data_IF_656705358661
#
_entry.id   IF_656705358661
#
_cell.length_a   1.000
_cell.length_b   1.000
_cell.length_c   1.000
_cell.angle_alpha   90.00
_cell.angle_beta   90.00
_cell.angle_gamma   90.00
#
_symmetry.space_group_name_H-M   'P 1'
#
loop_
_entity.id
_entity.type
_entity.pdbx_description
1 polymer ?
#
# COMPACT_ATOMS: atom_id res chain seq x y z
N UNK A 1 18.17 10.33 22.30
CA UNK A 1 20.00 10.84 21.93
C UNK A 1 19.67 11.64 20.98
N UNK A 2 19.97 12.94 20.82
CA UNK A 2 19.74 14.38 20.21
C UNK A 2 21.29 14.52 19.93
N UNK A 3 21.62 14.34 18.87
CA UNK A 3 23.12 14.69 17.86
C UNK A 3 22.87 15.12 17.36
N UNK A 4 23.19 16.83 17.64
CA UNK A 4 23.58 18.35 17.06
C UNK A 4 24.92 17.85 16.00
N UNK A 5 25.45 18.37 14.74
CA UNK A 5 26.22 18.39 14.24
C UNK A 5 26.37 19.77 13.55
N UNK A 6 27.52 20.28 13.80
CA UNK A 6 27.46 21.46 13.25
C UNK A 6 28.14 21.59 11.58
N UNK A 7 27.63 22.98 11.27
CA UNK A 7 27.86 23.05 9.61
C UNK A 7 29.61 23.77 10.03
N UNK A 8 29.91 22.95 8.70
CA UNK A 8 31.42 23.93 8.40
C UNK A 8 31.14 24.43 7.18
N UNK A 9 31.53 25.86 6.87
CA UNK A 9 31.99 26.57 5.94
C UNK A 9 32.91 26.07 4.84
N UNK A 10 33.16 25.42 3.90
CA UNK A 10 33.82 25.41 2.93
C UNK A 10 34.25 26.73 2.35
N UNK A 11 35.08 27.10 2.24
CA UNK A 11 35.93 28.12 1.87
C UNK A 11 36.50 27.75 0.24
N UNK A 12 35.58 28.09 -0.94
CA UNK A 12 36.11 28.43 -2.48
C UNK A 12 37.93 28.83 -2.69
N UNK A 13 38.48 28.32 -2.95
CA UNK A 13 39.73 28.49 -3.99
C UNK A 13 39.32 29.18 -5.11
N UNK A 14 39.57 30.08 -6.25
CA UNK A 14 39.87 30.51 -7.20
C UNK A 14 41.24 29.84 -8.10
N UNK A 15 40.53 29.67 -9.08
CA UNK A 15 41.66 28.90 -10.34
C UNK A 15 42.77 29.77 -11.01
N UNK A 16 43.70 28.76 -11.50
CA UNK A 16 45.09 29.58 -11.55
C UNK A 16 44.78 30.15 -13.14
N UNK A 17 45.38 31.33 -13.20
CA UNK A 17 45.53 32.23 -14.47
C UNK A 17 46.40 31.56 -15.34
N UNK A 18 45.70 31.60 -16.89
CA UNK A 18 46.46 31.37 -18.13
C UNK A 18 47.38 32.49 -18.33
N UNK A 19 48.39 31.96 -18.82
CA UNK A 19 49.49 32.87 -19.64
C UNK A 19 49.65 32.07 -21.07
N UNK A 20 49.09 32.95 -22.28
CA UNK A 20 49.09 32.59 -23.54
C UNK A 20 51.08 32.72 -23.65
N UNK A 21 51.64 32.09 -24.93
CA UNK A 21 53.02 31.58 -24.70
C UNK A 21 53.29 33.06 -26.33
N UNK A 22 54.52 33.57 -26.25
CA UNK A 22 55.07 34.25 -27.55
C UNK A 22 56.16 33.26 -28.25
N UNK A 23 55.64 33.13 -29.37
CA UNK A 23 55.70 32.71 -30.62
C UNK A 23 57.01 32.32 -30.94
N UNK A 24 57.79 31.34 -31.51
CA UNK A 24 58.96 31.11 -32.19
C UNK A 24 58.95 30.29 -33.20
N UNK A 25 58.64 30.47 -34.33
CA UNK A 25 58.65 29.50 -35.78
C UNK A 25 59.77 30.15 -36.51
N UNK A 26 60.33 29.39 -36.90
CA UNK A 26 61.43 29.60 -38.07
C UNK A 26 61.64 27.84 -38.81
N UNK A 27 62.08 28.44 -39.89
CA UNK A 27 62.03 27.72 -41.49
C UNK A 27 60.75 27.75 -42.29
N UNK A 28 60.76 27.61 -43.44
CA UNK A 28 61.80 28.27 -44.65
C UNK A 28 60.75 28.67 -45.76
N UNK A 29 61.31 29.14 -46.78
CA UNK A 29 60.77 29.59 -47.97
C UNK A 29 61.81 30.30 -48.93
N UNK A 30 62.50 29.99 -50.21
CA UNK A 30 63.00 29.85 -50.80
C UNK A 30 63.22 31.23 -51.91
N UNK A 31 64.01 31.93 -52.53
CA UNK A 31 64.69 32.58 -53.57
C UNK A 31 64.13 33.67 -54.23
N UNK A 32 64.94 34.99 -54.17
CA UNK A 32 65.50 35.32 -55.60
C UNK A 32 66.23 36.14 -55.97
N UNK A 33 67.39 36.69 -56.37
CA UNK A 33 68.25 37.17 -56.91
C UNK A 33 68.19 38.29 -56.38
N UNK A 34 70.03 39.44 -56.30
CA UNK A 34 70.17 40.24 -56.87
C UNK A 34 71.81 40.05 -57.49
N UNK A 35 71.71 40.15 -58.28
CA UNK A 35 73.37 39.84 -59.59
C UNK A 35 73.81 41.24 -58.95
N UNK A 36 74.71 41.31 -58.48
CA UNK A 36 75.59 42.45 -58.77
C UNK A 36 76.91 42.20 -59.44
N UNK A 37 77.49 42.55 -60.64
CA UNK A 37 78.52 41.93 -60.85
C UNK A 37 79.82 43.16 -60.61
N UNK A 38 80.58 43.23 -59.83
CA UNK A 38 81.69 43.60 -59.95
C UNK A 38 83.33 42.88 -60.45
N UNK A 39 83.31 42.29 -61.60
CA UNK A 39 84.48 42.94 -62.16
C UNK A 39 86.06 43.30 -61.65
N UNK A 40 86.16 42.27 -61.42
CA UNK A 40 88.09 43.02 -61.20
C UNK A 40 88.57 41.69 -61.96
N UNK A 41 88.49 40.86 -62.92
CA UNK A 41 89.26 40.12 -63.71
C UNK A 41 90.65 40.61 -63.31
N UNK A 42 91.62 39.78 -62.25
CA UNK A 42 93.08 40.22 -62.11
C UNK A 42 93.10 38.51 -61.83
N UNK A 43 92.38 37.55 -62.77
CA UNK A 43 93.20 36.39 -62.25
C UNK A 43 94.77 36.27 -62.10
N UNK A 44 95.39 36.41 -61.19
CA UNK A 44 96.79 36.48 -61.10
C UNK A 44 96.75 35.04 -60.92
N UNK A 45 96.89 34.45 -62.17
CA UNK A 45 97.25 32.94 -62.49
C UNK A 45 98.89 32.79 -61.98
N UNK A 46 99.08 32.39 -60.72
CA UNK A 46 100.61 32.44 -60.41
C UNK A 46 101.54 31.39 -61.25
N UNK A 47 101.00 30.85 -62.07
CA UNK A 47 101.42 29.91 -62.72
C UNK A 47 101.60 31.14 -64.77
N UNK A 48 101.21 31.68 -64.86
CA UNK A 48 100.97 32.30 -66.19
C UNK A 48 102.35 33.94 -65.84
N UNK A 49 102.51 34.13 -64.53
CA UNK A 49 103.30 35.42 -63.81
C UNK A 49 104.50 34.55 -64.00
N UNK A 50 104.35 33.36 -63.60
CA UNK A 50 105.32 32.62 -63.57
C UNK A 50 106.27 32.19 -64.77
N UNK A 51 105.05 31.80 -65.55
CA UNK A 51 105.67 31.57 -67.08
C UNK A 51 106.11 32.87 -68.15
N UNK A 52 105.49 33.64 -67.37
CA UNK A 52 106.16 34.95 -67.97
C UNK A 52 107.71 35.74 -67.44
N UNK A 53 107.77 35.41 -66.22
CA UNK A 53 108.84 35.73 -65.61
C UNK A 53 109.66 34.81 -66.25
N UNK A 54 109.63 33.32 -66.17
CA UNK A 54 110.71 32.86 -67.00
C UNK A 54 110.86 32.99 -68.46
N UNK A 55 109.71 33.84 -68.98
CA UNK A 55 109.92 33.69 -70.87
C UNK A 55 111.35 35.30 -70.45
N UNK A 56 110.62 36.26 -69.66
CA UNK A 56 112.05 37.43 -69.46
C UNK A 56 113.14 36.95 -69.14
N UNK A 57 113.63 35.50 -68.48
CA UNK A 57 114.93 35.27 -67.71
C UNK A 57 115.26 34.83 -68.98
N UNK A 58 114.41 33.81 -69.75
CA UNK A 58 115.38 33.34 -70.88
C UNK A 58 115.46 34.14 -71.97
N UNK A 59 114.62 35.36 -72.18
CA UNK A 59 114.83 36.87 -73.09
C UNK A 59 116.49 37.20 -72.36
N UNK A 60 116.43 37.49 -71.38
CA UNK A 60 117.53 38.23 -70.81
C UNK A 60 119.02 38.10 -70.20
N UNK A 61 119.13 36.24 -70.37
CA UNK A 61 120.15 35.61 -69.75
C UNK A 61 120.62 34.25 -70.58
N UNK A 62 119.23 34.18 -72.01
CA UNK A 62 119.88 32.90 -72.43
C UNK A 62 120.50 33.26 -74.04
N UNK A 63 120.59 34.90 -74.01
CA UNK A 63 121.33 34.79 -75.08
C UNK A 63 123.19 34.54 -75.04
N UNK A 64 123.69 33.21 -75.02
CA UNK A 64 124.82 32.76 -74.93
C UNK A 64 126.00 33.71 -75.50
N UNK A 65 125.58 34.26 -76.76
CA UNK A 65 126.50 35.49 -77.50
C UNK A 65 126.94 36.41 -77.43
N UNK A 66 125.63 37.15 -76.43
CA UNK A 66 126.15 38.58 -75.28
C UNK A 66 127.36 38.30 -74.40
N UNK A 67 127.57 37.00 -74.13
CA UNK A 67 128.50 36.78 -72.90
C UNK A 67 129.59 36.54 -73.53
N UNK A 68 129.96 35.97 -74.70
CA UNK A 68 130.84 35.68 -75.86
C UNK A 68 131.24 36.77 -76.18
N UNK A 69 130.67 37.96 -76.55
CA UNK A 69 131.62 39.03 -77.30
C UNK A 69 131.82 39.74 -75.84
N UNK A 70 131.50 39.81 -74.69
CA UNK A 70 132.44 40.31 -73.27
C UNK A 70 133.38 40.11 -73.19
N UNK A 71 133.50 38.66 -73.09
CA UNK A 71 134.54 37.75 -72.92
C UNK A 71 135.78 37.54 -74.10
N UNK A 72 135.55 38.27 -75.39
CA UNK A 72 136.24 38.38 -76.26
C UNK A 72 136.83 39.82 -76.43
N UNK A 73 136.02 40.76 -76.28
CA UNK A 73 136.59 42.30 -75.99
C UNK A 73 137.67 42.31 -75.11
N UNK A 74 137.41 41.65 -74.07
CA UNK A 74 138.02 41.06 -72.55
C UNK A 74 139.36 41.00 -72.52
N UNK A 75 139.43 40.02 -73.69
CA UNK A 75 140.93 38.90 -73.88
C UNK A 75 141.46 39.66 -75.23
N UNK A 76 140.87 40.98 -75.76
CA UNK A 76 141.83 41.60 -77.05
C UNK A 76 142.01 42.81 -76.10
N UNK A 77 142.29 43.38 -74.68
CA UNK A 77 142.66 44.03 -74.12
C UNK A 77 143.98 44.02 -73.51
N UNK A 78 144.43 42.53 -73.51
CA UNK A 78 145.49 42.04 -72.68
C UNK A 78 146.67 41.71 -73.73
N UNK A 79 147.95 42.41 -73.50
CA UNK A 79 149.10 42.28 -74.55
C UNK A 79 149.51 41.76 -74.68
N UNK A 80 149.83 40.39 -73.82
CA UNK A 80 150.15 39.04 -73.96
C UNK A 80 149.79 37.73 -74.34
N UNK A 81 150.05 36.58 -75.21
CA UNK A 81 149.42 35.21 -75.61
C UNK A 81 148.96 34.61 -73.51
N UNK A 82 150.52 34.62 -73.10
CA UNK A 82 150.35 34.38 -71.31
C UNK A 82 149.24 35.00 -70.67
N UNK A 83 149.33 36.05 -70.56
CA UNK A 83 148.02 37.21 -69.97
C UNK A 83 146.50 36.30 -70.47
N UNK A 84 146.54 36.43 -71.48
CA UNK A 84 145.31 35.91 -71.97
C UNK A 84 144.85 34.54 -71.10
N UNK A 85 145.95 33.31 -71.63
CA UNK A 85 145.40 32.41 -71.08
C UNK A 85 145.71 31.99 -69.47
N UNK A 86 146.01 33.38 -68.47
CA UNK A 86 145.87 33.75 -66.68
C UNK A 86 144.34 33.86 -66.89
N UNK A 87 144.07 34.51 -67.56
CA UNK A 87 142.55 35.61 -67.58
C UNK A 87 141.51 34.62 -67.76
N UNK A 88 141.70 33.35 -68.73
CA UNK A 88 141.25 32.66 -68.95
C UNK A 88 140.53 31.75 -67.56
N UNK A 89 141.84 30.97 -67.63
CA UNK A 89 142.19 30.15 -65.95
C UNK A 89 141.15 30.96 -64.99
N UNK A 90 141.62 32.25 -64.83
CA UNK A 90 140.64 32.58 -63.95
C UNK A 90 139.31 32.63 -64.20
N UNK A 91 138.74 33.00 -65.14
CA UNK A 91 137.25 33.46 -65.24
C UNK A 91 136.47 31.66 -65.38
N UNK A 92 137.47 30.60 -65.62
CA UNK A 92 137.05 29.40 -65.87
C UNK A 92 137.19 28.89 -64.07
N UNK A 93 137.98 29.38 -63.15
CA UNK A 93 138.06 28.90 -61.95
C UNK A 93 137.28 29.73 -61.19
N UNK A 94 136.68 31.53 -61.65
CA UNK A 94 135.32 31.83 -60.93
C UNK A 94 134.48 30.69 -61.35
N UNK A 95 134.01 30.72 -62.86
CA UNK A 95 132.97 29.88 -62.93
C UNK A 95 132.63 28.39 -62.52
N UNK A 96 134.03 27.90 -62.22
CA UNK A 96 133.70 26.84 -61.84
C UNK A 96 133.47 26.72 -59.96
N UNK A 97 133.89 27.79 -59.09
CA UNK A 97 133.81 28.23 -58.18
C UNK A 97 132.31 28.69 -58.02
N UNK A 98 131.48 29.58 -58.86
CA UNK A 98 130.04 29.89 -58.88
C UNK A 98 129.33 28.40 -59.41
N UNK A 99 129.57 27.77 -60.05
CA UNK A 99 128.87 26.69 -60.29
C UNK A 99 129.03 25.44 -58.66
N UNK A 100 130.17 25.21 -58.08
CA UNK A 100 130.31 24.88 -56.93
C UNK A 100 129.02 25.73 -55.88
N UNK A 101 128.97 26.83 -55.89
CA UNK A 101 128.21 27.28 -54.85
C UNK A 101 127.02 27.41 -55.33
N UNK A 102 126.34 27.89 -56.64
CA UNK A 102 125.53 26.93 -56.98
C UNK A 102 124.85 25.32 -56.82
N UNK A 103 125.60 24.91 -56.95
CA UNK A 103 125.58 23.19 -57.24
C UNK A 103 125.01 23.27 -55.40
N UNK A 104 125.91 23.74 -53.99
CA UNK A 104 125.50 24.03 -52.78
C UNK A 104 124.09 24.58 -52.59
N UNK A 105 124.11 25.37 -53.09
CA UNK A 105 122.82 26.07 -52.74
C UNK A 105 121.69 25.05 -53.50
N UNK A 106 121.51 24.13 -54.80
CA UNK A 106 120.97 23.20 -55.04
C UNK A 106 120.30 22.22 -54.35
N UNK A 107 121.42 21.85 -53.98
CA UNK A 107 121.50 21.05 -52.79
C UNK A 107 120.76 21.24 -51.45
N UNK A 108 121.57 22.22 -51.07
CA UNK A 108 119.92 22.86 -49.58
C UNK A 108 118.83 23.17 -49.74
N UNK A 109 118.56 23.57 -51.30
CA UNK A 109 117.07 24.01 -51.37
C UNK A 109 116.89 22.60 -51.47
N UNK A 110 117.21 21.11 -52.30
CA UNK A 110 116.41 20.49 -52.10
C UNK A 110 116.07 19.75 -51.11
N UNK A 111 116.75 19.40 -50.55
CA UNK A 111 117.24 19.38 -49.04
C UNK A 111 115.82 20.21 -48.45
N UNK A 112 115.94 21.16 -48.39
CA UNK A 112 114.76 21.71 -47.98
C UNK A 112 113.29 21.59 -48.47
N UNK A 113 113.23 21.23 -49.51
CA UNK A 113 111.73 20.61 -50.40
C UNK A 113 111.36 19.34 -49.85
N UNK A 114 112.40 18.43 -50.06
CA UNK A 114 112.15 17.36 -48.87
C UNK A 114 111.97 17.31 -47.44
N UNK A 115 112.33 18.32 -46.64
CA UNK A 115 111.60 18.59 -45.49
C UNK A 115 110.26 18.88 -45.61
N UNK A 116 109.95 20.19 -46.32
CA UNK A 116 108.59 21.01 -45.94
C UNK A 116 107.61 20.29 -46.95
N UNK A 117 108.07 18.92 -47.28
CA UNK A 117 107.14 18.02 -48.65
C UNK A 117 106.58 16.88 -47.47
N UNK A 118 107.67 16.27 -46.66
CA UNK A 118 107.22 15.78 -45.25
C UNK A 118 106.72 16.78 -44.09
N UNK A 119 106.98 17.39 -44.00
CA UNK A 119 106.10 18.33 -43.30
C UNK A 119 104.76 18.74 -43.72
N UNK A 120 105.02 18.87 -44.82
CA UNK A 120 102.88 18.98 -45.63
C UNK A 120 102.36 17.67 -45.28
N UNK A 121 103.04 16.02 -45.48
CA UNK A 121 102.87 15.54 -45.27
C UNK A 121 102.06 14.44 -43.99
N UNK A 122 103.17 15.38 -42.93
CA UNK A 122 102.67 14.99 -41.38
C UNK A 122 101.41 15.64 -41.35
N UNK A 123 101.58 17.53 -41.64
CA UNK A 123 100.18 18.45 -41.55
C UNK A 123 98.76 17.93 -42.27
N UNK A 124 98.81 17.44 -43.04
CA UNK A 124 97.89 16.51 -44.30
C UNK A 124 97.05 15.03 -43.21
N UNK A 125 98.01 14.45 -42.50
CA UNK A 125 97.71 13.14 -41.87
C UNK A 125 97.05 13.74 -40.79
N UNK A 126 97.12 14.85 -39.84
CA UNK A 126 97.16 15.27 -38.91
C UNK A 126 95.84 16.00 -39.13
N UNK A 127 95.53 16.50 -40.18
CA UNK A 127 94.65 17.37 -40.41
C UNK A 127 93.29 16.55 -40.93
N UNK A 128 93.44 15.44 -41.60
CA UNK A 128 92.63 14.09 -41.76
C UNK A 128 91.98 13.14 -40.29
N UNK A 129 93.20 13.23 -39.25
CA UNK A 129 92.89 12.52 -37.83
C UNK A 129 92.24 13.32 -37.21
N UNK A 130 92.30 14.34 -37.34
CA UNK A 130 91.30 15.78 -36.51
C UNK A 130 89.86 15.74 -37.17
N UNK A 131 89.77 15.48 -38.40
CA UNK A 131 88.48 15.35 -39.35
C UNK A 131 87.97 14.30 -39.05
N UNK A 132 87.95 13.22 -38.94
CA UNK A 132 87.53 11.69 -38.62
C UNK A 132 87.31 11.51 -36.79
N UNK A 133 88.29 12.49 -36.16
CA UNK A 133 87.60 12.97 -34.48
C UNK A 133 86.97 13.67 -34.32
N UNK A 134 86.32 14.97 -35.40
CA UNK A 134 85.57 15.75 -35.26
C UNK A 134 84.41 15.02 -36.01
N UNK A 135 84.15 14.17 -36.78
CA UNK A 135 83.19 13.66 -37.35
C UNK A 135 82.41 12.36 -36.10
N UNK A 136 83.15 11.36 -35.27
CA UNK A 136 83.05 10.74 -34.47
C UNK A 136 82.38 11.64 -33.03
N UNK A 137 82.88 12.94 -32.64
CA UNK A 137 82.37 13.65 -31.80
C UNK A 137 80.52 13.98 -32.35
N UNK A 138 80.58 14.57 -33.78
CA UNK A 138 79.73 15.11 -33.89
C UNK A 138 78.03 13.89 -34.10
N UNK A 139 78.61 12.81 -34.68
CA UNK A 139 77.81 11.41 -34.19
C UNK A 139 77.56 11.30 -32.93
N UNK A 140 78.21 11.38 -32.20
CA UNK A 140 78.08 10.95 -30.63
C UNK A 140 77.52 12.29 -30.36
N UNK A 141 77.44 13.55 -30.23
CA UNK A 141 76.34 14.39 -29.96
C UNK A 141 75.14 14.53 -30.52
N UNK A 142 74.73 14.32 -31.97
CA UNK A 142 73.57 13.67 -32.24
C UNK A 142 73.15 12.71 -31.96
N UNK A 143 73.95 11.42 -31.41
CA UNK A 143 73.01 10.62 -30.89
C UNK A 143 72.76 10.62 -29.54
N UNK A 144 73.46 11.27 -29.11
CA UNK A 144 73.11 11.80 -27.38
C UNK A 144 71.96 12.89 -27.07
N UNK A 145 71.59 13.90 -28.17
CA UNK A 145 70.51 14.78 -28.46
C UNK A 145 69.82 13.78 -28.91
N UNK A 146 69.41 12.87 -29.57
CA UNK A 146 68.54 11.92 -30.17
C UNK A 146 67.91 10.84 -28.60
N UNK A 147 68.79 10.48 -28.03
CA UNK A 147 68.17 9.64 -26.81
C UNK A 147 67.90 10.33 -25.36
N UNK A 148 69.12 12.26 -25.65
CA UNK A 148 67.86 12.77 -24.35
C UNK A 148 66.43 13.78 -25.08
N UNK A 149 66.15 13.23 -26.38
CA UNK A 149 64.96 13.33 -27.06
C UNK A 149 64.16 12.31 -26.81
N UNK A 150 64.59 11.19 -27.23
CA UNK A 150 63.78 9.61 -26.48
C UNK A 150 63.35 9.53 -25.05
N UNK A 151 64.25 9.53 -24.17
CA UNK A 151 63.90 10.43 -22.44
C UNK A 151 62.76 11.00 -22.32
N UNK A 152 62.94 12.44 -22.30
CA UNK A 152 62.06 12.94 -22.38
C UNK A 152 60.82 13.15 -23.49
N UNK A 153 60.27 11.95 -24.17
CA UNK A 153 59.36 11.79 -24.82
C UNK A 153 58.47 10.46 -23.68
N UNK A 154 59.51 10.22 -23.42
CA UNK A 154 59.43 8.86 -22.65
C UNK A 154 58.71 9.23 -20.95
N UNK A 155 59.14 9.80 -20.77
CA UNK A 155 59.36 10.31 -19.39
C UNK A 155 57.95 11.35 -19.33
N UNK A 156 57.49 12.30 -20.52
CA UNK A 156 56.32 12.61 -20.53
C UNK A 156 55.16 11.74 -20.55
N UNK A 157 55.50 10.63 -21.57
CA UNK A 157 54.50 9.44 -21.70
C UNK A 157 54.04 9.25 -20.24
N UNK A 158 55.45 8.72 -20.00
CA UNK A 158 54.98 7.99 -18.32
C UNK A 158 54.31 8.82 -17.21
N UNK A 159 54.22 10.05 -17.34
CA UNK A 159 53.45 10.73 -16.59
C UNK A 159 52.05 11.31 -17.48
N UNK A 160 51.92 11.34 -18.33
CA UNK A 160 50.26 11.04 -18.79
C UNK A 160 49.68 9.62 -18.83
N UNK A 161 50.33 8.62 -18.64
CA UNK A 161 49.63 7.13 -17.98
C UNK A 161 49.37 6.99 -16.94
N UNK A 162 50.48 7.78 -15.75
CA UNK A 162 50.52 7.71 -14.87
C UNK A 162 49.05 8.49 -13.98
N UNK A 163 49.00 9.63 -14.24
CA UNK A 163 47.89 10.74 -14.56
C UNK A 163 46.43 9.92 -15.04
N UNK A 164 46.55 9.46 -15.98
CA UNK A 164 45.54 8.99 -16.56
C UNK A 164 45.20 7.69 -15.56
N UNK A 165 45.94 6.63 -15.03
CA UNK A 165 45.87 5.31 -14.45
C UNK A 165 45.40 6.26 -12.79
N UNK A 166 45.51 7.81 -12.44
CA UNK A 166 45.00 8.19 -10.90
C UNK A 166 44.22 8.86 -11.64
N UNK A 167 43.62 9.23 -12.63
CA UNK A 167 41.89 10.03 -13.16
C UNK A 167 41.23 8.62 -13.05
N UNK A 168 41.18 7.96 -13.81
CA UNK A 168 40.68 6.09 -13.93
C UNK A 168 40.15 5.45 -12.46
N UNK A 169 41.19 5.52 -11.59
CA UNK A 169 40.87 5.08 -9.65
C UNK A 169 40.29 5.92 -9.34
N UNK A 170 40.52 7.33 -9.73
CA UNK A 170 39.66 8.20 -8.53
C UNK A 170 38.16 8.04 -9.74
N UNK A 171 38.30 8.30 -10.66
CA UNK A 171 36.99 8.19 -11.26
C UNK A 171 35.93 6.98 -10.86
N UNK A 172 36.30 5.99 -10.60
CA UNK A 172 35.65 4.43 -10.11
C UNK A 172 35.60 4.29 -9.03
N UNK A 173 36.22 4.71 -7.61
CA UNK A 173 35.85 5.29 -6.43
C UNK A 173 35.29 6.32 -6.44
N UNK A 174 34.45 7.42 -7.36
CA UNK A 174 33.82 8.47 -7.17
C UNK A 174 32.13 7.55 -7.55
N UNK A 175 32.27 6.80 -8.74
CA UNK A 175 31.65 6.32 -9.23
C UNK A 175 31.09 5.21 -7.96
N UNK A 176 31.30 4.02 -7.39
CA UNK A 176 31.41 3.32 -6.59
C UNK A 176 30.41 4.02 -5.14
N UNK A 177 31.24 5.42 -4.48
CA UNK A 177 30.67 6.14 -3.57
C UNK A 177 29.36 6.41 -4.07
N UNK A 178 29.42 6.90 -5.47
CA UNK A 178 27.89 7.27 -5.60
C UNK A 178 26.48 5.96 -6.25
N UNK A 179 27.16 5.02 -6.67
CA UNK A 179 26.67 3.97 -6.42
C UNK A 179 25.72 3.15 -5.15
N UNK A 180 27.01 3.64 -4.08
CA UNK A 180 26.68 3.03 -2.51
C UNK A 180 25.82 4.11 -2.33
N UNK A 181 25.61 5.50 -2.34
CA UNK A 181 24.62 6.23 -1.96
C UNK A 181 23.47 6.10 -2.47
N UNK A 182 23.47 5.63 -3.68
CA UNK A 182 22.25 5.83 -4.65
C UNK A 182 21.40 4.11 -3.69
N UNK A 183 22.21 3.73 -3.57
CA UNK A 183 21.54 1.66 -3.04
C UNK A 183 20.94 2.13 -1.65
N UNK A 184 21.31 3.06 -0.79
CA UNK A 184 21.19 3.93 0.68
C UNK A 184 19.67 4.41 0.30
N UNK A 185 20.01 5.36 -0.32
CA UNK A 185 18.68 6.38 -0.89
C UNK A 185 17.45 5.37 -1.53
N UNK A 186 17.44 4.02 -2.33
CA UNK A 186 16.66 3.02 -2.34
C UNK A 186 16.31 2.58 -1.28
N UNK A 187 17.25 2.14 -0.50
CA UNK A 187 16.88 1.20 0.84
C UNK A 187 15.70 2.37 1.23
N UNK A 188 16.29 3.35 1.70
CA UNK A 188 15.36 4.24 2.55
C UNK A 188 14.49 4.74 2.19
N UNK A 189 14.05 4.98 0.44
CA UNK A 189 12.60 5.10 0.46
C UNK A 189 12.26 3.70 0.20
N UNK A 190 12.34 2.73 -0.03
CA UNK A 190 11.60 1.54 0.38
C UNK A 190 11.29 1.23 1.79
N UNK A 191 11.84 1.89 2.93
CA UNK A 191 11.45 1.29 3.88
C UNK A 191 10.60 2.78 4.56
N UNK A 192 11.02 3.97 3.72
CA UNK A 192 9.46 4.89 4.08
C UNK A 192 8.66 4.48 3.67
N UNK A 193 8.15 3.78 2.09
CA UNK A 193 7.01 3.09 1.69
C UNK A 193 6.60 1.76 2.72
N UNK A 194 7.18 1.09 3.29
CA UNK A 194 6.59 0.00 3.80
C UNK A 194 6.50 0.89 5.00
N UNK A 195 7.26 1.91 5.99
CA UNK A 195 6.65 2.53 7.29
C UNK A 195 4.81 3.28 6.88
N UNK A 196 4.85 3.97 5.38
CA UNK A 196 3.70 4.25 5.10
C UNK A 196 3.04 3.31 5.09
N UNK A 197 2.72 2.07 4.62
CA UNK A 197 1.64 0.97 4.34
C UNK A 197 1.59 0.50 5.57
N UNK A 198 2.29 0.12 7.07
CA UNK A 198 1.89 0.03 8.05
C UNK A 198 1.13 1.03 8.32
N UNK A 199 1.40 2.15 8.15
CA UNK A 199 0.54 2.81 9.12
C UNK A 199 -1.01 3.22 8.58
N UNK A 200 -1.03 3.11 7.40
CA UNK A 200 -2.53 2.35 6.56
C UNK A 200 -3.01 1.81 7.06
N UNK A 201 -2.32 0.28 7.06
CA UNK A 201 -2.59 -0.98 7.09
C UNK A 201 -3.30 -0.89 8.86
N UNK A 202 -2.57 -0.25 9.74
CA UNK A 202 -3.44 0.12 11.51
C UNK A 202 -4.18 1.16 11.67
N UNK A 203 -4.48 2.09 10.76
CA UNK A 203 -5.43 3.07 10.29
C UNK A 203 -6.99 2.59 9.67
N UNK A 204 -6.73 1.61 9.18
CA UNK A 204 -7.35 0.64 8.84
C UNK A 204 -8.01 -0.20 9.58
N UNK A 205 -7.09 -0.60 10.46
CA UNK A 205 -7.80 -1.59 11.34
C UNK A 205 -8.01 -1.16 12.64
N UNK A 206 -7.74 0.26 12.85
CA UNK A 206 -8.70 1.17 13.78
C UNK A 206 -9.68 1.65 13.51
N UNK A 207 -10.14 2.13 11.98
CA UNK A 207 -11.27 2.17 11.67
C UNK A 207 -12.23 0.99 11.71
N UNK A 208 -11.83 -0.12 11.44
CA UNK A 208 -12.60 -1.45 11.53
C UNK A 208 -12.81 -1.58 13.00
N UNK A 209 -12.00 -1.55 14.09
CA UNK A 209 -12.53 -2.04 15.15
C UNK A 209 -13.69 -0.46 15.98
N UNK A 210 -12.90 0.93 15.69
CA UNK A 210 -14.34 1.31 16.07
C UNK A 210 -15.42 1.45 15.34
N UNK A 211 -15.58 0.71 13.91
CA UNK A 211 -16.65 0.49 13.59
C UNK A 211 -17.47 -0.57 14.21
N UNK A 212 -17.11 -1.99 14.64
CA UNK A 212 -17.07 -2.85 15.37
C UNK A 212 -17.69 -2.24 16.49
N UNK A 213 -17.28 -1.47 17.26
CA UNK A 213 -17.56 -0.92 18.76
C UNK A 213 -18.95 -0.46 18.49
N UNK A 214 -19.34 0.38 17.44
CA UNK A 214 -19.99 1.38 17.01
C UNK A 214 -21.45 0.63 16.73
N UNK A 215 -21.53 -0.70 16.23
CA UNK A 215 -22.15 -2.17 15.83
C UNK A 215 -22.82 -2.58 17.15
N UNK A 216 -21.80 -2.85 17.84
CA UNK A 216 -21.96 -3.62 19.40
C UNK A 216 -23.03 -2.56 20.33
N UNK A 217 -22.48 -1.52 20.18
CA UNK A 217 -23.54 -0.77 20.79
C UNK A 217 -24.69 -0.65 20.54
N UNK A 218 -24.86 -0.39 19.03
CA UNK A 218 -26.07 -0.38 18.53
C UNK A 218 -27.15 -1.68 18.66
N UNK A 219 -26.33 -2.61 18.69
CA UNK A 219 -27.01 -3.96 19.04
C UNK A 219 -27.00 -3.94 20.89
N UNK A 220 -26.39 -3.94 21.18
CA UNK A 220 -26.56 -3.69 22.96
C UNK A 220 -28.11 -2.52 23.16
N UNK A 221 -28.17 -1.33 22.22
CA UNK A 221 -29.51 -1.03 22.73
C UNK A 221 -30.83 -1.37 21.91
N UNK A 222 -30.51 -2.05 20.94
CA UNK A 222 -31.57 -3.14 20.43
C UNK A 222 -31.78 -3.90 21.60
N UNK A 223 -31.11 -4.75 21.74
CA UNK A 223 -31.39 -5.55 22.70
C UNK A 223 -32.43 -5.20 23.94
N UNK A 224 -31.29 -4.22 24.77
CA UNK A 224 -32.64 -3.67 25.86
C UNK A 224 -33.82 -3.18 25.56
N UNK A 225 -33.92 -2.45 24.23
CA UNK A 225 -35.24 -2.11 23.31
C UNK A 225 -36.04 -3.33 23.45
N UNK A 226 -35.55 -4.93 22.98
CA UNK A 226 -36.59 -5.44 22.55
C UNK A 226 -36.49 -6.45 23.73
N UNK A 227 -35.57 -6.47 25.20
CA UNK A 227 -35.90 -6.93 26.62
C UNK A 227 -37.13 -6.20 27.42
N UNK A 228 -37.24 -4.73 26.41
CA UNK A 228 -38.58 -3.92 27.56
C UNK A 228 -39.43 -4.18 26.75
N UNK A 229 -39.55 -4.22 25.47
CA UNK A 229 -40.90 -4.47 24.54
C UNK A 229 -41.44 -5.51 25.20
N UNK A 230 -40.51 -6.75 25.46
CA UNK A 230 -40.50 -8.16 25.44
C UNK A 230 -41.51 -8.25 27.06
N UNK A 231 -40.73 -7.45 28.19
CA UNK A 231 -41.18 -6.98 29.56
C UNK A 231 -42.55 -6.60 29.88
N UNK A 232 -42.99 -5.38 28.82
CA UNK A 232 -44.51 -4.77 28.84
C UNK A 232 -45.71 -5.72 27.83
N UNK A 233 -45.00 -6.52 27.10
CA UNK A 233 -45.88 -7.61 26.49
C UNK A 233 -46.44 -8.56 27.26
N UNK A 234 -45.50 -8.84 28.44
CA UNK A 234 -45.31 -9.98 29.39
C UNK A 234 -45.99 -9.80 30.57
N UNK A 235 -46.43 -8.67 30.64
CA UNK A 235 -46.98 -7.84 31.52
C UNK A 235 -48.19 -7.47 31.39
N UNK A 236 -48.54 -7.10 30.01
CA UNK A 236 -49.56 -6.98 29.18
C UNK A 236 -50.51 -8.36 29.47
N UNK A 237 -49.80 -9.91 29.19
CA UNK A 237 -50.50 -10.95 28.68
C UNK A 237 -51.09 -11.37 30.58
N UNK A 238 -49.91 -10.80 31.21
CA UNK A 238 -50.02 -11.26 32.70
C UNK A 238 -51.67 -10.87 33.66
N UNK A 239 -51.37 -9.59 33.08
CA UNK A 239 -52.57 -8.54 33.56
C UNK A 239 -53.94 -9.04 32.92
N UNK A 240 -54.09 -9.22 31.70
CA UNK A 240 -55.20 -9.96 30.88
C UNK A 240 -55.70 -11.26 31.42
N UNK A 241 -54.68 -12.31 31.54
CA UNK A 241 -54.72 -13.71 32.45
C UNK A 241 -55.28 -13.39 33.73
N UNK A 242 -54.95 -12.18 35.02
CA UNK A 242 -55.23 -11.92 36.16
C UNK A 242 -57.10 -11.38 36.15
N UNK A 243 -57.44 -10.87 35.29
CA UNK A 243 -58.47 -9.84 35.23
C UNK A 243 -59.10 -11.28 34.31
N UNK A 244 -58.81 -12.32 33.34
CA UNK A 244 -59.75 -13.39 33.22
C UNK A 244 -59.88 -14.43 34.03
N UNK A 245 -58.99 -14.44 35.58
CA UNK A 245 -58.93 -15.58 36.17
C UNK A 245 -60.16 -14.98 37.48
N UNK A 246 -60.01 -14.01 37.63
CA UNK A 246 -61.16 -12.97 38.46
C UNK A 246 -62.25 -13.29 37.67
N UNK A 247 -62.90 -13.10 36.81
CA UNK A 247 -63.99 -12.47 35.96
C UNK A 247 -64.57 -14.78 36.42
N UNK A 248 -63.74 -15.75 35.83
CA UNK A 248 -63.98 -17.01 36.10
C UNK A 248 -64.56 -17.01 37.24
N UNK A 249 -63.59 -16.40 38.52
CA UNK A 249 -64.14 -17.16 39.60
C UNK A 249 -65.26 -16.32 40.10
N UNK A 250 -65.51 -15.18 40.02
CA UNK A 250 -66.84 -14.43 40.09
C UNK A 250 -67.93 -15.53 39.30
N UNK A 251 -67.83 -16.11 37.87
CA UNK A 251 -68.79 -16.70 37.36
C UNK A 251 -69.04 -17.88 38.08
N UNK A 252 -67.71 -18.43 38.85
CA UNK A 252 -68.25 -19.76 39.67
C UNK A 252 -68.79 -19.39 41.02
N UNK A 253 -68.38 -18.31 41.60
CA UNK A 253 -69.21 -18.32 42.65
C UNK A 253 -70.89 -17.86 42.43
N UNK A 254 -71.01 -17.04 41.77
CA UNK A 254 -72.44 -16.63 40.78
C UNK A 254 -72.85 -18.06 40.79
N UNK A 255 -72.52 -19.02 39.84
CA UNK A 255 -72.78 -20.27 39.20
C UNK A 255 -73.34 -20.99 40.53
N UNK A 256 -72.64 -21.06 41.47
CA UNK A 256 -72.51 -22.03 42.66
C UNK A 256 -73.75 -21.35 43.63
N UNK A 257 -73.90 -19.99 43.51
CA UNK A 257 -74.66 -19.34 44.46
C UNK A 257 -76.25 -19.45 44.01
N UNK A 258 -76.37 -19.31 42.38
CA UNK A 258 -77.66 -19.67 42.21
C UNK A 258 -78.17 -21.20 41.60
N UNK A 259 -77.01 -22.33 41.74
CA UNK A 259 -77.38 -23.59 41.99
C UNK A 259 -77.73 -23.94 43.68
N UNK A 260 -77.08 -23.06 44.78
CA UNK A 260 -77.88 -23.50 45.94
C UNK A 260 -79.42 -23.32 46.09
N UNK A 261 -79.44 -21.89 45.68
CA UNK A 261 -80.97 -21.03 45.76
C UNK A 261 -82.08 -22.02 44.97
N UNK A 262 -81.49 -22.55 44.06
CA UNK A 262 -82.33 -23.69 42.31
C UNK A 262 -82.50 -24.26 44.05
N UNK A 263 -81.41 -25.47 44.42
CA UNK A 263 -81.70 -26.76 45.31
C UNK A 263 -82.74 -26.26 46.84
N UNK A 264 -82.58 -25.40 47.41
CA UNK A 264 -83.78 -24.54 48.06
C UNK A 264 -84.79 -24.35 47.74
N UNK A 265 -85.42 -23.48 46.59
CA UNK A 265 -86.33 -23.80 46.19
C UNK A 265 -87.16 -24.93 46.11
N UNK A 266 -86.29 -26.13 45.15
CA UNK A 266 -86.88 -26.98 44.82
C UNK A 266 -87.70 -27.91 46.11
N UNK A 267 -86.41 -27.82 47.32
CA UNK A 267 -86.78 -28.22 48.47
C UNK A 267 -88.15 -27.70 49.35
N UNK A 268 -88.80 -26.80 48.95
CA UNK A 268 -89.53 -26.12 49.78
C UNK A 268 -90.76 -26.43 48.48
N UNK A 269 -90.42 -26.04 47.68
CA UNK A 269 -91.44 -26.65 46.70
C UNK A 269 -92.00 -28.35 46.74
N UNK A 270 -91.16 -28.93 47.04
CA UNK A 270 -90.84 -30.29 47.49
C UNK A 270 -92.15 -30.23 48.72
N UNK A 271 -92.11 -29.56 50.10
CA UNK A 271 -92.51 -29.81 51.22
C UNK A 271 -93.69 -29.27 51.65
N UNK A 272 -93.94 -28.08 50.31
CA UNK A 272 -95.51 -27.46 49.92
C UNK A 272 -96.11 -28.34 49.86
N UNK A 273 -95.67 -29.44 48.27
CA UNK A 273 -96.67 -30.30 47.91
C UNK A 273 -96.77 -31.67 48.31
N UNK A 274 -95.95 -31.87 49.31
CA UNK A 274 -96.20 -32.99 50.39
C UNK A 274 -97.20 -32.59 51.29
N UNK A 275 -97.15 -31.74 51.84
CA UNK A 275 -98.25 -30.44 52.60
C UNK A 275 -99.55 -30.38 51.78
N UNK A 276 -99.59 -30.07 50.42
CA UNK A 276 -100.51 -30.57 50.01
C UNK A 276 -101.47 -31.58 49.75
N UNK A 277 -100.66 -32.31 49.74
CA UNK A 277 -101.34 -34.10 49.74
C UNK A 277 -101.83 -34.51 50.67
N UNK A 278 -100.95 -33.86 51.55
CA UNK A 278 -101.34 -34.32 53.88
C UNK A 278 -102.62 -33.86 53.46
N UNK A 279 -103.16 -32.27 53.04
CA UNK A 279 -103.94 -31.51 53.42
C UNK A 279 -105.60 -32.16 52.51
N UNK A 280 -105.27 -32.58 51.40
CA UNK A 280 -106.15 -33.12 50.23
C UNK A 280 -106.64 -34.47 51.10
N UNK A 281 -105.26 -35.51 51.62
CA UNK A 281 -106.07 -36.44 51.82
C UNK A 281 -106.73 -36.36 53.62
N UNK A 282 -106.70 -35.22 54.23
CA UNK A 282 -107.68 -35.04 55.10
C UNK A 282 -109.04 -34.67 54.60
N UNK A 283 -109.15 -33.69 54.20
CA UNK A 283 -109.92 -33.03 53.26
C UNK A 283 -111.07 -34.34 52.73
N UNK A 284 -110.49 -35.27 51.91
CA UNK A 284 -111.34 -36.12 51.13
C UNK A 284 -111.21 -37.56 52.57
N UNK A 285 -111.12 -37.50 53.98
CA UNK A 285 -111.48 -38.21 54.81
C UNK A 285 -112.30 -37.24 55.18
N UNK A 286 -112.57 -36.04 55.69
CA UNK A 286 -113.56 -35.45 56.50
C UNK A 286 -114.40 -35.45 55.43
N UNK A 287 -114.44 -35.57 53.77
CA UNK A 287 -115.57 -35.55 53.00
C UNK A 287 -116.12 -36.83 53.66
N UNK A 288 -115.49 -38.20 53.29
CA UNK A 288 -116.10 -39.35 53.71
C UNK A 288 -116.74 -39.28 54.79
N UNK A 289 -116.36 -38.88 55.97
CA UNK A 289 -116.50 -38.91 57.06
C UNK A 289 -118.11 -38.25 57.23
N UNK A 290 -118.11 -37.35 56.28
CA UNK A 290 -119.33 -36.25 56.51
C UNK A 290 -120.45 -37.21 55.34
N UNK A 291 -120.13 -37.80 54.50
CA UNK A 291 -121.12 -38.81 53.40
C UNK A 291 -121.52 -39.85 54.31
N UNK A 292 -120.94 -40.40 55.74
CA UNK A 292 -120.82 -41.78 56.03
C UNK A 292 -122.44 -40.54 57.24
N UNK A 293 -122.07 -39.81 58.04
CA UNK A 293 -122.70 -38.74 58.75
C UNK A 293 -124.23 -38.39 58.05
N UNK A 294 -124.10 -38.09 56.55
CA UNK A 294 -125.63 -37.88 55.90
C UNK A 294 -125.99 -38.93 55.32
N UNK A 295 -125.43 -40.15 55.02
CA UNK A 295 -125.80 -41.30 55.20
C UNK A 295 -126.66 -42.28 56.15
N UNK A 296 -126.03 -41.76 57.66
CA UNK A 296 -126.60 -41.99 58.75
C UNK A 296 -127.57 -40.70 58.98
N UNK A 297 -127.93 -40.03 58.78
CA UNK A 297 -128.61 -38.86 58.72
C UNK A 297 -130.38 -39.31 58.28
N UNK A 298 -129.69 -39.65 56.56
CA UNK A 298 -130.71 -40.08 55.88
C UNK A 298 -131.58 -41.13 56.21
N UNK A 299 -130.76 -42.64 56.81
CA UNK A 299 -130.96 -43.37 57.65
C UNK A 299 -132.09 -43.20 58.72
N UNK A 300 -131.63 -42.58 59.47
CA UNK A 300 -132.27 -41.87 60.63
C UNK A 300 -133.41 -41.32 60.32
N UNK A 301 -133.60 -40.49 59.38
CA UNK A 301 -135.06 -39.90 58.64
C UNK A 301 -135.90 -40.59 57.69
N UNK A 302 -135.41 -42.26 57.23
CA UNK A 302 -136.41 -42.91 56.83
C UNK A 302 -136.85 -43.73 57.93
N UNK A 303 -136.15 -43.75 59.01
CA UNK A 303 -136.59 -44.28 60.29
C UNK A 303 -137.65 -43.67 60.59
N UNK A 304 -136.99 -42.39 60.93
CA UNK A 304 -138.51 -41.63 61.43
C UNK A 304 -139.64 -41.13 60.67
N UNK A 305 -139.58 -41.20 58.91
CA UNK A 305 -140.56 -41.35 58.24
C UNK A 305 -141.53 -42.63 58.45
N UNK A 306 -140.90 -43.88 58.38
CA UNK A 306 -141.48 -45.22 59.08
C UNK A 306 -142.26 -45.10 60.16
N UNK A 307 -141.33 -44.62 61.63
CA UNK A 307 -142.45 -44.27 62.67
C UNK A 307 -143.06 -43.71 62.48
N UNK A 308 -143.79 -42.63 61.89
CA UNK A 308 -144.14 -41.36 61.74
C UNK A 308 -145.41 -42.10 60.73
N UNK A 309 -144.87 -42.95 60.09
CA UNK A 309 -146.28 -43.57 59.15
C UNK A 309 -146.80 -44.57 59.69
N UNK A 310 -146.32 -45.24 60.76
CA UNK A 310 -146.44 -46.48 62.17
C UNK A 310 -147.28 -45.80 63.26
N UNK A 311 -146.93 -44.60 63.94
CA UNK A 311 -147.91 -43.75 64.27
C UNK A 311 -148.78 -43.04 63.90
N UNK A 312 -149.26 -42.91 62.46
CA UNK A 312 -150.18 -42.42 61.73
C UNK A 312 -151.55 -43.67 61.96
N UNK A 313 -150.74 -45.10 61.25
CA UNK A 313 -151.47 -46.29 61.21
C UNK A 313 -151.87 -46.81 62.54
N UNK A 314 -151.23 -46.21 63.10
CA UNK A 314 -151.94 -46.28 64.81
C UNK A 314 -152.99 -45.86 65.26
N UNK A 315 -152.80 -44.72 65.10
CA UNK A 315 -153.74 -43.57 65.23
C UNK A 315 -155.00 -44.08 64.34
N UNK A 316 -154.93 -44.26 63.42
CA UNK A 316 -156.33 -44.16 62.22
C UNK A 316 -156.72 -45.79 62.84
N UNK A 317 -156.11 -47.04 63.29
CA UNK A 317 -156.38 -48.34 63.91
C UNK A 317 -156.84 -48.09 65.28
N UNK A 318 -156.49 -46.78 65.97
CA UNK A 318 -157.35 -46.40 66.79
C UNK A 318 -158.56 -45.87 67.07
N UNK A 319 -158.50 -44.17 66.15
CA UNK A 319 -160.08 -44.47 65.46
C UNK A 319 -160.79 -45.57 65.23
N UNK A 320 -160.23 -46.16 64.46
CA UNK A 320 -161.25 -48.22 64.11
C UNK A 320 -161.99 -48.32 65.40
N UNK A 321 -160.75 -48.47 66.45
CA UNK A 321 -161.59 -49.22 67.60
C UNK A 321 -162.43 -47.95 68.38
N UNK A 322 -162.26 -46.86 67.93
CA UNK A 322 -163.17 -45.74 68.85
C UNK A 322 -164.72 -46.00 67.80
N UNK A 323 -164.40 -46.15 66.72
CA UNK A 323 -165.83 -46.16 65.49
C UNK A 323 -166.48 -47.77 66.07
N UNK A 324 -165.50 -49.09 65.87
CA UNK A 324 -165.81 -50.14 66.80
C UNK A 324 -166.78 -50.19 68.31
N UNK A 325 -165.92 -49.07 69.09
CA UNK A 325 -166.64 -49.10 70.88
C UNK A 325 -167.96 -48.28 70.47
N UNK A 326 -168.20 -47.06 69.77
CA UNK A 326 -169.36 -46.64 69.65
C UNK A 326 -170.27 -47.41 69.09
N UNK A 327 -169.95 -47.96 67.80
CA UNK A 327 -170.76 -48.93 66.99
C UNK A 327 -171.91 -49.99 68.40
N UNK A 328 -170.78 -50.53 69.15
CA UNK A 328 -171.30 -51.66 70.24
C UNK A 328 -171.91 -50.73 71.34
N UNK A 329 -171.57 -49.17 71.61
CA UNK A 329 -172.28 -48.50 72.10
C UNK A 329 -173.66 -48.56 72.14
N UNK A 330 -173.95 -48.01 70.52
CA UNK A 330 -174.96 -47.69 69.93
C UNK A 330 -176.10 -48.68 70.24
N UNK A 331 -175.23 -50.20 69.45
CA UNK A 331 -176.03 -51.49 69.63
C UNK A 331 -176.53 -52.07 70.99
N UNK A 332 -175.74 -51.60 71.98
CA UNK A 332 -176.46 -51.93 73.44
C UNK A 332 -177.41 -50.92 73.85
N UNK A 333 -177.53 -49.66 73.35
CA UNK A 333 -178.40 -48.85 73.75
C UNK A 333 -179.29 -49.19 72.82
N UNK A 334 -179.66 -49.86 71.51
CA UNK A 334 -180.29 -49.72 70.79
C UNK A 334 -181.34 -51.31 71.24
N UNK A 335 -180.27 -52.35 72.19
CA UNK A 335 -181.06 -53.20 72.27
C UNK A 335 -181.51 -53.39 73.91
N UNK A 336 -180.83 -51.85 74.59
CA UNK A 336 -181.92 -51.78 75.94
C UNK A 336 -183.30 -51.15 75.93
N UNK A 337 -183.31 -50.38 74.74
CA UNK A 337 -184.26 -49.37 74.44
C UNK A 337 -185.63 -49.97 73.45
N UNK A 338 -185.29 -51.51 72.81
CA UNK A 338 -186.33 -52.49 72.42
C UNK A 338 -186.28 -53.42 73.59
N UNK A 339 -185.48 -53.78 74.82
CA UNK A 339 -186.54 -54.12 75.89
C UNK A 339 -187.05 -53.37 76.64
N UNK A 340 -186.60 -51.98 76.69
CA UNK A 340 -187.95 -50.90 77.41
C UNK A 340 -189.11 -50.99 76.91
N UNK A 341 -188.88 -50.55 75.69
CA UNK A 341 -190.78 -51.06 75.16
C UNK A 341 -191.35 -51.61 74.97
N UNK A 342 -190.46 -53.21 75.15
CA UNK A 342 -191.59 -54.05 75.03
C UNK A 342 -191.56 -54.66 76.57
N UNK A 343 -191.37 -54.30 77.83
CA UNK A 343 -191.88 -54.06 79.12
C UNK A 343 -192.74 -53.30 79.18
N UNK A 344 -193.12 -51.77 78.59
CA UNK A 344 -193.74 -50.82 78.63
C UNK A 344 -195.36 -51.33 77.96
N UNK A 345 -195.25 -52.64 77.05
CA UNK A 345 -196.52 -52.71 76.47
C UNK A 345 -197.27 -54.03 77.12
N UNK A 346 -196.73 -54.59 78.15
CA UNK A 346 -197.22 -55.46 78.66
C UNK A 346 -197.95 -54.65 80.08
N UNK A 347 -197.95 -53.40 80.05
CA UNK A 347 -198.59 -52.30 80.59
C UNK A 347 -199.76 -51.53 80.11
N UNK A 348 -200.01 -51.43 78.83
CA UNK A 348 -201.16 -50.44 78.31
C UNK A 348 -202.45 -51.51 77.61
N UNK A 349 -202.40 -52.74 77.77
CA UNK A 349 -203.66 -53.68 77.15
C UNK A 349 -204.16 -54.23 78.32
N UNK A 350 -203.68 -53.43 79.43
CA UNK A 350 -205.10 -54.06 80.96
C UNK A 350 -205.91 -52.94 81.44
N UNK A 351 -206.49 -51.94 80.48
CA UNK A 351 -207.51 -50.50 80.51
C UNK A 351 -207.89 -50.48 79.64
N UNK A 352 -209.10 -50.99 78.59
CA UNK A 352 -210.16 -50.78 78.00
C UNK A 352 -210.76 -51.71 77.20
N UNK A 353 -211.83 -52.63 77.60
CA UNK A 353 -212.97 -52.89 77.16
C UNK A 353 -213.72 -53.91 76.10
N UNK A 354 -214.50 -54.69 76.76
CA UNK A 354 -215.43 -55.44 75.53
C UNK A 354 -214.45 -56.93 75.21
#
# INVERSE_FOLDING_TARGET
METSVKAAELLVPPQPDEAPPLEGERSEGEAAAACASSSSSDTFDPMQEFSRRLEDIIRTHGSADGLLDKLVQSLNSSSSPEEKLEDLLRKHAELAALRRGDEQKLNFLQQKVLVLQEERQQLQAERRSSAAARSQLESLCRDLQAHHGVLREETLRCCREDEEKRREITSHFQDMLTEIQAQIELHSARNDKLCRENSNLTEKLESLMSQYERKEESLEKISKHRDLQHKLTEAKLQQANALLAEAEDKHKREKEYLLVQAAEWKLQAKTLREQATVMQAQLTLYGQKFDEFQATLAKSNEIYVRFKKEMDNMTEKMKKVEKESNLWKTRFENCNKALTDMIEEVRCFSHHVF
#
